data_IF_339064188836
#
_entry.id   IF_339064188836
#
_cell.length_a   1.000
_cell.length_b   1.000
_cell.length_c   1.000
_cell.angle_alpha   90.00
_cell.angle_beta   90.00
_cell.angle_gamma   90.00
#
_symmetry.space_group_name_H-M   'P 1'
#
loop_
_entity.id
_entity.type
_entity.pdbx_description
1 polymer ?
#
# COMPACT_ATOMS: atom_id res chain seq x y z
N UNK A 1 -6.21 0.04 -14.08
CA UNK A 1 -6.57 0.86 -13.12
C UNK A 1 -5.16 1.35 -12.43
N UNK A 2 -5.61 2.52 -11.52
CA UNK A 2 -3.93 2.56 -10.55
C UNK A 2 -4.89 3.70 -9.39
N UNK A 3 -3.88 3.40 -8.69
CA UNK A 3 -4.02 3.99 -7.22
C UNK A 3 -2.51 3.82 -6.66
N UNK A 4 -2.23 5.16 -5.43
CA UNK A 4 -1.64 5.43 -4.50
C UNK A 4 -2.50 5.00 -2.64
N UNK A 5 -1.65 4.28 -1.81
CA UNK A 5 -2.01 4.00 -0.83
C UNK A 5 -0.53 4.36 -0.21
N UNK A 6 -1.26 4.25 1.47
CA UNK A 6 0.24 4.67 2.23
C UNK A 6 -0.16 3.02 3.32
N UNK A 7 0.84 2.88 3.78
CA UNK A 7 0.93 1.41 4.36
C UNK A 7 2.25 1.81 5.58
N UNK A 8 1.40 1.73 7.13
CA UNK A 8 2.23 2.02 8.02
C UNK A 8 2.77 1.09 8.89
N UNK A 9 4.02 1.29 9.03
CA UNK A 9 5.19 0.79 9.65
C UNK A 9 4.60 -0.13 11.03
N UNK A 10 5.18 -1.61 11.64
CA UNK A 10 4.73 -2.26 12.55
C UNK A 10 5.95 -2.25 13.76
N UNK A 11 5.46 -1.91 14.73
CA UNK A 11 6.10 -1.67 16.32
C UNK A 11 7.23 -3.27 15.83
N UNK A 12 8.56 -3.20 16.18
CA UNK A 12 9.44 -4.29 16.29
C UNK A 12 9.54 -4.56 17.58
N UNK A 13 10.35 -6.09 18.13
CA UNK A 13 10.87 -5.99 19.32
C UNK A 13 11.99 -5.86 19.81
N UNK A 14 12.15 -5.49 21.03
CA UNK A 14 14.23 -5.62 20.85
C UNK A 14 14.46 -6.42 21.07
N UNK A 15 15.92 -6.60 20.29
CA UNK A 15 17.19 -7.34 19.84
C UNK A 15 17.45 -7.97 21.71
N UNK A 16 17.90 -8.59 22.08
CA UNK A 16 18.39 -9.61 23.20
C UNK A 16 19.79 -9.18 23.36
N UNK A 17 20.62 -8.10 24.28
CA UNK A 17 21.62 -8.12 24.16
C UNK A 17 22.73 -9.15 24.56
N UNK A 18 23.82 -9.10 23.89
CA UNK A 18 24.41 -10.46 24.40
C UNK A 18 25.32 -10.38 25.52
N UNK A 19 24.88 -11.36 26.47
CA UNK A 19 25.71 -11.06 27.68
C UNK A 19 27.06 -11.46 27.66
N UNK A 20 27.88 -10.08 27.76
CA UNK A 20 29.64 -10.45 28.22
C UNK A 20 29.55 -10.56 29.96
N UNK A 21 30.05 -11.53 29.89
CA UNK A 21 30.83 -12.22 31.31
C UNK A 21 31.42 -11.46 31.80
N UNK A 22 31.29 -10.83 33.55
CA UNK A 22 32.22 -10.82 34.43
C UNK A 22 32.20 -11.16 35.89
N UNK A 23 32.70 -11.72 37.03
CA UNK A 23 32.44 -12.48 37.61
C UNK A 23 33.00 -11.73 39.14
N UNK A 24 32.24 -11.38 40.23
CA UNK A 24 33.15 -11.03 41.26
C UNK A 24 32.06 -10.90 42.52
N UNK A 25 32.92 -11.05 44.03
CA UNK A 25 32.05 -11.76 45.48
C UNK A 25 31.30 -10.42 45.41
N UNK A 26 30.48 -10.61 47.12
CA UNK A 26 30.61 -11.03 48.15
C UNK A 26 29.58 -10.06 48.98
N UNK A 27 28.31 -11.51 49.61
CA UNK A 27 28.36 -11.16 51.30
C UNK A 27 26.97 -10.32 51.15
N UNK A 28 26.19 -11.44 52.39
CA UNK A 28 24.25 -11.25 53.09
C UNK A 28 24.21 -9.85 54.22
N UNK A 29 23.08 -9.49 53.76
CA UNK A 29 22.18 -10.08 55.18
C UNK A 29 20.41 -9.88 54.88
N UNK A 30 19.82 -10.07 55.73
CA UNK A 30 18.53 -10.96 55.35
C UNK A 30 17.03 -9.91 56.04
N UNK A 31 16.55 -9.66 55.25
CA UNK A 31 15.03 -9.22 55.71
C UNK A 31 14.44 -8.00 56.52
N UNK A 32 12.97 -7.63 56.60
CA UNK A 32 11.87 -8.33 56.49
C UNK A 32 10.54 -7.32 55.19
N UNK A 33 10.16 -8.43 54.91
CA UNK A 33 9.22 -8.58 53.82
C UNK A 33 8.12 -7.17 53.56
N UNK A 34 8.39 -6.61 52.67
CA UNK A 34 7.62 -5.29 51.99
C UNK A 34 6.83 -6.05 50.92
N UNK A 35 5.66 -6.43 50.26
CA UNK A 35 5.32 -7.03 48.80
C UNK A 35 5.70 -5.40 47.99
N UNK A 36 6.58 -5.51 47.27
CA UNK A 36 6.15 -5.28 45.81
C UNK A 36 4.90 -4.96 45.10
N UNK A 37 4.22 -4.25 45.21
CA UNK A 37 2.96 -4.18 43.83
C UNK A 37 4.35 -4.28 42.81
N UNK A 38 3.19 -5.14 42.14
CA UNK A 38 3.98 -5.83 40.48
C UNK A 38 4.17 -4.58 39.42
N UNK A 39 3.94 -3.12 39.22
CA UNK A 39 4.04 -2.08 38.71
C UNK A 39 5.35 -2.51 37.22
N UNK A 40 4.88 -3.62 37.12
CA UNK A 40 5.53 -4.10 35.16
C UNK A 40 6.02 -2.50 34.81
N UNK A 41 7.24 -2.35 34.86
CA UNK A 41 7.69 -0.81 33.86
C UNK A 41 7.42 -0.62 32.54
N UNK A 42 6.66 -0.07 32.48
CA UNK A 42 5.72 -0.20 31.18
C UNK A 42 6.54 0.51 30.41
N UNK A 43 7.69 0.12 29.98
CA UNK A 43 9.02 0.20 29.18
C UNK A 43 8.18 1.06 28.10
N UNK A 44 8.38 2.22 27.63
CA UNK A 44 8.07 3.51 26.39
C UNK A 44 8.39 2.15 25.28
N UNK A 45 7.13 1.52 24.40
CA UNK A 45 7.34 1.16 23.34
C UNK A 45 7.92 1.69 22.47
N UNK A 46 9.08 1.38 22.13
CA UNK A 46 9.96 2.51 20.97
C UNK A 46 8.88 1.77 19.49
N UNK A 47 8.02 2.76 18.92
CA UNK A 47 7.66 2.90 18.14
C UNK A 47 8.79 2.80 16.62
N UNK A 48 8.47 2.05 15.91
CA UNK A 48 9.08 2.03 14.43
C UNK A 48 8.44 3.06 13.80
N UNK A 49 9.01 4.18 13.73
CA UNK A 49 8.81 5.10 13.41
C UNK A 49 8.24 5.27 12.03
N UNK A 50 7.42 5.24 10.88
CA UNK A 50 7.56 5.54 9.97
C UNK A 50 6.43 4.65 8.71
N UNK A 51 5.93 5.63 7.51
CA UNK A 51 4.96 5.04 6.71
C UNK A 51 5.64 5.07 5.11
N UNK A 52 4.90 4.19 4.78
CA UNK A 52 5.77 4.34 3.11
C UNK A 52 4.01 4.50 2.06
N UNK A 53 4.42 5.63 1.71
CA UNK A 53 3.35 5.92 0.25
C UNK A 53 3.96 4.95 -0.92
N UNK A 54 2.83 4.80 -1.71
CA UNK A 54 2.95 3.64 -2.87
C UNK A 54 2.09 3.47 -3.69
N UNK A 55 2.35 4.22 -5.03
CA UNK A 55 1.66 3.98 -6.38
C UNK A 55 1.48 2.53 -6.83
N UNK A 56 0.64 2.28 -7.66
CA UNK A 56 0.68 1.07 -8.15
C UNK A 56 -0.94 1.03 -9.29
N UNK A 57 -0.51 0.22 -9.96
CA UNK A 57 -1.25 -0.13 -11.30
C UNK A 57 -1.19 -1.30 -11.75
N UNK A 58 -2.83 -2.04 -12.08
CA UNK A 58 -2.53 -3.33 -12.70
C UNK A 58 -3.79 -3.78 -13.78
N UNK A 59 -3.49 -4.65 -14.68
CA UNK A 59 -4.46 -4.83 -15.90
C UNK A 59 -4.88 -6.36 -15.48
N UNK A 60 -6.22 -7.00 -16.55
CA UNK A 60 -6.74 -8.66 -16.30
C UNK A 60 -5.08 -9.25 -16.28
N UNK A 61 -4.27 -9.20 -16.59
CA UNK A 61 -3.12 -9.82 -16.99
C UNK A 61 -1.85 -9.53 -15.84
N UNK A 62 -2.51 -9.23 -15.18
CA UNK A 62 -1.62 -8.80 -13.82
C UNK A 62 -1.10 -7.74 -13.23
N UNK A 63 -0.16 -7.70 -12.07
CA UNK A 63 0.28 -6.25 -11.45
C UNK A 63 1.45 -5.59 -12.60
N UNK A 64 1.04 -4.52 -12.44
CA UNK A 64 1.88 -3.43 -13.36
C UNK A 64 3.18 -3.27 -12.08
N UNK A 65 3.69 -2.20 -12.66
CA UNK A 65 4.79 -1.49 -11.43
C UNK A 65 4.18 -1.13 -10.36
N UNK A 66 4.68 -0.93 -9.51
CA UNK A 66 4.77 -0.07 -8.03
C UNK A 66 6.22 0.73 -8.26
N UNK A 67 5.40 1.84 -7.94
CA UNK A 67 6.71 2.93 -6.85
C UNK A 67 6.43 3.15 -5.93
N UNK A 68 7.42 3.51 -5.58
CA UNK A 68 7.45 4.17 -3.97
C UNK A 68 7.19 6.19 -4.09
N UNK A 69 6.71 6.61 -2.98
CA UNK A 69 6.31 8.16 -2.90
C UNK A 69 7.09 8.26 -1.85
N UNK A 70 7.96 9.33 -2.20
CA UNK A 70 9.11 10.39 -1.73
C UNK A 70 8.21 11.32 -1.27
N UNK A 71 7.95 11.75 -0.08
CA UNK A 71 7.27 13.46 0.64
C UNK A 71 5.67 13.16 0.14
N UNK A 72 5.40 14.66 -0.05
CA UNK A 72 3.96 14.63 -0.12
C UNK A 72 3.91 14.82 -1.69
N UNK A 73 2.23 14.11 -2.11
CA UNK A 73 1.71 13.82 -2.89
C UNK A 73 1.46 14.86 -3.54
N UNK A 74 1.50 15.53 -4.90
CA UNK A 74 1.30 16.33 -5.85
C UNK A 74 1.35 16.25 -6.80
N UNK A 75 0.15 17.26 -7.65
CA UNK A 75 0.38 16.74 -9.08
C UNK A 75 1.18 16.85 -10.18
N UNK A 76 2.82 17.44 -9.57
CA UNK A 76 4.18 17.22 -10.97
C UNK A 76 4.71 15.86 -10.06
N UNK A 77 4.49 15.56 -8.92
CA UNK A 77 5.15 14.34 -8.68
C UNK A 77 3.92 12.68 -9.38
N UNK A 78 2.65 13.58 -9.17
CA UNK A 78 1.70 12.41 -9.94
C UNK A 78 2.25 12.46 -11.38
N UNK A 79 2.32 12.91 -12.14
CA UNK A 79 2.81 13.31 -13.26
C UNK A 79 3.71 12.45 -13.73
N UNK A 80 5.09 12.65 -13.00
CA UNK A 80 6.47 11.86 -12.94
C UNK A 80 6.17 10.42 -12.49
N UNK A 81 5.64 10.03 -11.89
CA UNK A 81 5.21 8.51 -11.78
C UNK A 81 4.35 7.79 -12.95
N UNK A 82 3.30 9.01 -13.01
CA UNK A 82 2.51 8.10 -14.87
C UNK A 82 3.52 7.85 -15.69
N UNK A 83 4.62 8.77 -15.74
CA UNK A 83 5.28 8.81 -16.78
C UNK A 83 6.75 7.62 -16.76
N UNK A 84 6.88 7.21 -15.65
CA UNK A 84 8.07 6.16 -15.50
C UNK A 84 7.02 4.79 -15.42
N UNK A 85 5.77 4.94 -15.37
CA UNK A 85 5.65 3.76 -14.76
C UNK A 85 4.59 3.01 -15.61
N UNK A 86 3.51 4.25 -16.36
CA UNK A 86 2.40 3.50 -16.79
C UNK A 86 2.68 3.11 -18.18
N UNK A 87 3.43 3.34 -18.81
CA UNK A 87 3.95 2.75 -20.33
C UNK A 87 4.65 1.63 -20.33
N UNK A 88 5.81 1.42 -19.48
CA UNK A 88 6.51 0.40 -19.07
C UNK A 88 5.35 -0.71 -19.03
N UNK A 89 4.38 0.02 -17.60
CA UNK A 89 3.48 -1.54 -16.82
C UNK A 89 3.03 -2.05 -18.12
N UNK A 90 2.42 -1.14 -19.19
CA UNK A 90 1.48 -1.50 -20.44
C UNK A 90 2.09 -2.60 -21.49
N UNK A 91 3.93 -2.19 -21.12
CA UNK A 91 4.42 -3.20 -22.29
C UNK A 91 4.76 -4.60 -21.36
N UNK A 92 5.03 -4.31 -20.21
CA UNK A 92 5.02 -5.70 -19.06
C UNK A 92 4.11 -6.86 -19.70
N UNK A 93 3.21 -5.96 -19.32
CA UNK A 93 1.39 -6.76 -19.38
C UNK A 93 1.06 -7.06 -20.64
N UNK A 94 1.88 -6.57 -21.85
CA UNK A 94 1.50 -7.32 -23.19
C UNK A 94 0.24 -6.84 -23.21
N UNK A 95 -0.50 -5.32 -22.61
CA UNK A 95 -1.54 -4.79 -23.13
C UNK A 95 -1.59 -4.55 -24.71
N UNK A 96 -2.47 -5.22 -25.67
CA UNK A 96 -2.70 -5.38 -26.93
C UNK A 96 -3.57 -4.50 -27.38
N UNK A 97 -3.51 -3.20 -28.23
CA UNK A 97 -4.52 -2.44 -28.75
C UNK A 97 -4.58 -1.39 -27.97
N UNK A 98 -6.12 -0.46 -28.35
CA UNK A 98 -5.86 0.62 -26.65
C UNK A 98 -5.90 0.28 -25.61
N UNK A 99 -5.66 1.14 -24.67
CA UNK A 99 -6.19 0.69 -23.42
C UNK A 99 -6.55 1.79 -23.05
N UNK A 100 -6.80 1.79 -21.75
CA UNK A 100 -7.24 3.53 -20.89
C UNK A 100 -6.85 3.45 -19.57
N UNK A 101 -6.19 4.46 -18.98
CA UNK A 101 -6.45 4.57 -17.87
C UNK A 101 -7.29 4.96 -17.02
N UNK A 102 -7.77 4.21 -15.82
CA UNK A 102 -8.98 4.21 -14.93
C UNK A 102 -7.68 4.81 -13.47
N UNK A 103 -7.95 6.18 -13.32
CA UNK A 103 -7.50 6.92 -12.09
C UNK A 103 -9.13 7.27 -11.28
N UNK A 104 -8.63 7.11 -9.88
CA UNK A 104 -9.58 7.89 -9.38
C UNK A 104 -9.93 9.66 -9.19
N UNK A 105 -11.35 10.40 -8.45
CA UNK A 105 -11.34 11.53 -8.53
C UNK A 105 -10.60 12.05 -7.72
N UNK A 106 -9.47 11.92 -6.97
CA UNK A 106 -8.88 12.62 -6.12
C UNK A 106 -8.44 13.80 -6.87
N UNK A 107 -8.14 15.05 -6.20
CA UNK A 107 -8.25 16.83 -6.76
C UNK A 107 -6.40 16.90 -7.52
N UNK A 108 -5.92 16.00 -7.75
CA UNK A 108 -4.49 15.88 -7.92
C UNK A 108 -4.95 15.09 -9.10
N UNK A 109 -5.70 14.08 -9.13
CA UNK A 109 -6.01 13.19 -10.62
C UNK A 109 -6.78 14.34 -11.20
N UNK A 110 -7.66 15.06 -11.18
CA UNK A 110 -8.62 15.57 -11.88
C UNK A 110 -7.75 17.68 -11.99
N UNK A 111 -6.77 17.76 -11.33
CA UNK A 111 -6.47 19.04 -11.18
C UNK A 111 -6.31 19.25 -12.87
N UNK A 112 -6.54 20.74 -12.88
CA UNK A 112 -6.11 21.33 -14.50
C UNK A 112 -4.86 20.78 -15.38
N UNK A 113 -3.29 21.10 -14.43
CA UNK A 113 -2.64 20.46 -14.21
C UNK A 113 -2.39 19.24 -15.50
N UNK A 114 -2.64 18.21 -14.29
CA UNK A 114 -2.49 16.74 -15.03
C UNK A 114 -3.40 16.48 -15.85
N UNK A 115 -4.86 16.89 -16.09
CA UNK A 115 -5.48 17.03 -17.08
C UNK A 115 -5.13 17.32 -18.14
N UNK A 116 -4.48 18.53 -18.23
CA UNK A 116 -3.48 19.14 -19.81
C UNK A 116 -2.66 18.13 -19.31
N UNK A 117 -1.61 17.47 -19.05
CA UNK A 117 -0.71 16.54 -18.84
C UNK A 117 -0.95 15.06 -19.37
N UNK A 118 -1.80 14.85 -19.44
CA UNK A 118 -2.75 12.97 -20.06
C UNK A 118 -3.16 13.29 -21.26
N UNK A 119 -3.77 14.69 -21.64
CA UNK A 119 -3.91 14.54 -22.85
C UNK A 119 -2.69 14.68 -23.78
N UNK A 120 -1.63 15.90 -23.30
CA UNK A 120 -0.58 16.00 -24.36
C UNK A 120 0.29 15.40 -24.33
N UNK A 121 0.22 13.87 -23.28
CA UNK A 121 0.76 12.63 -23.53
C UNK A 121 -0.26 11.68 -23.83
N UNK A 122 -0.79 11.71 -24.67
CA UNK A 122 -2.44 11.01 -25.50
C UNK A 122 -2.85 9.69 -24.45
N UNK A 123 -2.88 10.10 -23.31
CA UNK A 123 -3.05 9.09 -22.09
C UNK A 123 -5.02 9.16 -22.01
N UNK A 124 -5.58 8.35 -22.91
CA UNK A 124 -6.89 7.85 -22.74
C UNK A 124 -7.65 7.42 -21.04
N UNK A 125 -8.20 8.64 -20.48
CA UNK A 125 -8.90 8.31 -19.35
C UNK A 125 -10.22 7.58 -19.26
N UNK A 126 -10.54 6.63 -18.19
CA UNK A 126 -12.03 6.49 -17.71
C UNK A 126 -12.38 7.40 -17.08
N UNK A 127 -13.85 8.14 -18.10
CA UNK A 127 -14.49 8.72 -16.94
C UNK A 127 -15.51 7.94 -15.77
N UNK A 128 -15.02 8.56 -14.51
CA UNK A 128 -15.42 7.70 -12.94
C UNK A 128 -16.22 8.60 -13.03
N UNK A 129 -17.15 8.17 -11.83
CA UNK A 129 -18.08 8.31 -10.92
C UNK A 129 -17.66 8.88 -9.75
N UNK A 130 -18.00 10.21 -9.21
CA UNK A 130 -17.73 10.50 -7.61
C UNK A 130 -18.12 9.81 -6.61
N UNK A 131 -17.13 9.35 -5.75
CA UNK A 131 -17.62 8.54 -4.22
C UNK A 131 -17.71 7.41 -4.69
N UNK A 132 -17.52 6.36 -5.73
CA UNK A 132 -17.33 4.75 -6.13
C UNK A 132 -16.62 4.28 -5.63
N UNK A 133 -16.14 4.51 -4.70
CA UNK A 133 -14.96 3.14 -3.74
C UNK A 133 -15.35 1.52 -4.25
N UNK A 134 -16.14 1.04 -4.26
CA UNK A 134 -16.79 -0.31 -4.91
C UNK A 134 -16.26 -0.44 -5.67
N UNK A 135 -16.73 0.66 -7.02
CA UNK A 135 -15.94 0.38 -8.57
C UNK A 135 -14.27 0.35 -8.53
N UNK A 136 -13.70 0.65 -7.10
CA UNK A 136 -11.72 0.34 -7.30
C UNK A 136 -11.69 -0.70 -6.95
N UNK A 137 -11.22 -1.55 -7.54
CA UNK A 137 -10.54 -3.34 -7.16
C UNK A 137 -9.56 -3.01 -6.77
N UNK A 138 -8.77 -2.12 -7.04
CA UNK A 138 -7.35 -2.14 -7.09
C UNK A 138 -7.11 -1.98 -5.10
N UNK A 139 -8.37 -1.92 -4.42
CA UNK A 139 -8.42 -1.70 -2.99
C UNK A 139 -8.38 -3.22 -2.62
N UNK A 140 -9.24 -4.19 -3.75
CA UNK A 140 -8.80 -5.28 -3.08
C UNK A 140 -7.49 -6.06 -3.31
N UNK A 141 -6.29 -5.49 -3.97
CA UNK A 141 -5.14 -5.66 -4.07
C UNK A 141 -4.40 -4.97 -2.98
N UNK A 142 -5.08 -3.50 -2.69
CA UNK A 142 -3.87 -3.30 -1.04
C UNK A 142 -4.41 -3.92 0.23
N UNK A 143 -5.65 -4.55 0.31
CA UNK A 143 -6.01 -5.11 0.88
C UNK A 143 -5.25 -6.44 1.21
N UNK A 144 -4.73 -7.32 -0.05
CA UNK A 144 -4.03 -8.40 0.08
C UNK A 144 -2.48 -8.26 0.53
N UNK A 145 -1.92 -7.10 -0.26
CA UNK A 145 -0.57 -6.50 -0.43
C UNK A 145 -0.52 -6.24 1.39
N UNK A 146 -1.17 -5.34 1.91
CA UNK A 146 -1.62 -5.80 3.57
C UNK A 146 -1.22 -6.27 3.80
N UNK A 147 -2.15 -7.42 4.48
CA UNK A 147 -1.97 -8.76 4.89
C UNK A 147 -0.73 -9.39 4.89
N UNK A 148 -0.01 -9.22 3.57
CA UNK A 148 1.37 -10.25 3.08
C UNK A 148 2.19 -9.66 3.79
N UNK A 149 2.15 -8.26 4.04
CA UNK A 149 3.82 -7.68 3.86
C UNK A 149 3.44 -7.74 5.02
N UNK A 150 2.31 -7.20 6.45
CA UNK A 150 2.33 -7.18 7.59
C UNK A 150 2.93 -8.65 8.11
N UNK A 151 2.58 -9.47 7.82
CA UNK A 151 2.65 -10.94 7.81
C UNK A 151 4.29 -11.26 8.22
N UNK A 152 5.04 -10.17 7.08
CA UNK A 152 6.44 -10.33 6.79
C UNK A 152 7.15 -9.33 8.08
N UNK A 153 6.01 -9.01 8.90
CA UNK A 153 6.81 -8.21 10.84
C UNK A 153 7.84 -7.26 9.86
N UNK A 154 7.67 -6.10 8.87
CA UNK A 154 9.16 -5.49 8.73
C UNK A 154 9.66 -4.44 10.10
N UNK A 155 10.65 -4.28 10.20
CA UNK A 155 11.78 -3.76 10.81
C UNK A 155 11.68 -2.24 11.11
N UNK A 156 11.64 -1.94 9.75
CA UNK A 156 12.27 -0.48 9.27
C UNK A 156 11.28 0.01 8.19
N UNK A 157 11.47 1.18 7.54
CA UNK A 157 11.28 1.36 6.29
C UNK A 157 11.36 1.38 5.13
N UNK A 158 12.81 0.99 5.18
CA UNK A 158 13.49 0.24 4.12
C UNK A 158 12.84 -1.21 3.63
N UNK A 159 12.94 -2.04 4.78
CA UNK A 159 12.48 -3.26 4.61
C UNK A 159 10.72 -3.41 4.62
N UNK A 160 10.13 -2.21 5.08
CA UNK A 160 8.27 -2.27 4.79
C UNK A 160 8.60 -1.73 2.92
N UNK A 161 9.18 -1.06 2.38
CA UNK A 161 9.58 -0.46 0.74
C UNK A 161 9.43 -2.03 0.17
N UNK A 162 10.76 -2.62 0.33
CA UNK A 162 11.20 -3.77 -0.47
C UNK A 162 9.84 -4.94 -0.10
N UNK A 163 9.50 -5.12 0.91
CA UNK A 163 8.40 -6.53 1.07
C UNK A 163 7.57 -6.24 0.38
N UNK A 164 6.74 -4.34 0.16
CA UNK A 164 5.77 -3.97 -0.34
C UNK A 164 6.06 -4.35 -2.36
N UNK A 165 7.59 -4.19 -3.05
CA UNK A 165 7.75 -4.47 -3.88
C UNK A 165 8.06 -6.01 -4.45
N UNK A 166 8.66 -6.82 -3.36
CA UNK A 166 8.45 -7.88 -3.25
C UNK A 166 7.25 -8.64 -3.61
N UNK A 167 6.38 -8.50 -2.65
CA UNK A 167 4.69 -9.27 -2.45
C UNK A 167 4.03 -8.66 -3.65
N UNK A 168 3.91 -7.58 -3.75
CA UNK A 168 3.00 -6.95 -5.19
C UNK A 168 3.86 -7.84 -6.30
N UNK A 169 5.00 -7.96 -6.56
CA UNK A 169 5.56 -8.64 -7.93
C UNK A 169 5.02 -10.37 -7.73
N UNK A 170 4.31 -10.91 -6.35
CA UNK A 170 3.59 -12.24 -6.47
C UNK A 170 2.57 -12.40 -6.86
N UNK A 171 1.92 -11.42 -6.61
CA UNK A 171 0.56 -11.09 -7.03
C UNK A 171 0.13 -12.14 -7.94
N UNK A 172 -0.45 -12.95 -8.24
CA UNK A 172 -0.96 -14.07 -8.96
C UNK A 172 -1.99 -13.10 -10.64
N UNK A 173 -1.68 -13.15 -11.66
CA UNK A 173 -2.29 -12.73 -12.66
C UNK A 173 -3.55 -13.26 -12.83
N UNK A 174 -3.94 -14.01 -12.10
CA UNK A 174 -5.39 -14.67 -11.76
C UNK A 174 -6.36 -14.06 -10.78
N UNK A 175 -5.38 -13.72 -9.70
CA UNK A 175 -6.34 -12.70 -8.72
C UNK A 175 -6.96 -11.48 -9.59
N UNK A 176 -5.53 -10.61 -10.24
CA UNK A 176 -6.24 -9.80 -11.12
C UNK A 176 -7.62 -9.53 -12.18
N UNK A 177 -7.21 -10.81 -12.88
CA UNK A 177 -8.38 -11.61 -13.92
C UNK A 177 -9.38 -11.07 -13.55
N UNK A 178 -9.76 -12.38 -11.85
CA UNK A 178 -11.00 -12.28 -11.38
C UNK A 178 -11.81 -11.15 -10.95
N UNK A 179 -10.96 -10.27 -10.49
CA UNK A 179 -11.05 -8.86 -10.44
C UNK A 179 -11.29 -7.86 -11.41
N UNK A 180 -11.27 -8.03 -12.38
CA UNK A 180 -11.33 -7.30 -13.94
C UNK A 180 -13.27 -8.36 -14.58
N UNK A 181 -12.67 -9.14 -14.07
CA UNK A 181 -14.11 -9.80 -15.08
C UNK A 181 -15.07 -9.80 -13.67
N UNK A 182 -15.16 -9.53 -12.34
CA UNK A 182 -16.07 -8.87 -11.87
C UNK A 182 -16.36 -7.61 -11.59
N UNK A 183 -15.92 -6.93 -12.86
CA UNK A 183 -16.07 -5.43 -12.99
C UNK A 183 -17.42 -5.29 -13.27
N UNK A 184 -17.61 -5.64 -14.22
CA UNK A 184 -19.30 -5.89 -15.33
C UNK A 184 -20.15 -6.01 -13.93
N UNK A 185 -20.11 -6.95 -12.57
CA UNK A 185 -21.33 -7.03 -12.05
C UNK A 185 -21.04 -6.13 -10.96
N UNK A 186 -20.70 -5.29 -10.68
CA UNK A 186 -20.08 -4.59 -9.64
C UNK A 186 -20.79 -2.85 -10.58
N UNK A 187 -20.43 -2.86 -11.64
CA UNK A 187 -21.03 -1.79 -12.60
C UNK A 187 -22.75 -1.95 -12.27
N UNK A 188 -23.11 -3.34 -12.67
CA UNK A 188 -24.80 -3.54 -12.86
C UNK A 188 -25.02 -3.45 -11.26
N UNK A 189 -24.59 -3.71 -10.33
CA UNK A 189 -24.88 -3.73 -8.82
C UNK A 189 -25.47 -2.39 -8.18
N UNK A 190 -24.07 -0.92 -9.01
CA UNK A 190 -24.47 0.13 -8.46
C UNK A 190 -25.53 0.58 -9.68
N UNK A 191 -25.86 0.31 -10.24
CA UNK A 191 -26.33 0.70 -11.27
C UNK A 191 -28.55 0.15 -10.61
N UNK A 192 -28.14 -0.99 -10.33
CA UNK A 192 -29.37 -1.59 -9.66
C UNK A 192 -29.53 -0.92 -8.45
N UNK A 193 -28.69 -0.10 -7.09
CA UNK A 193 -28.28 0.43 -6.17
C UNK A 193 -28.88 2.19 -6.76
N UNK A 194 -29.46 2.21 -7.62
CA UNK A 194 -29.11 3.73 -8.49
C UNK A 194 -27.96 4.67 -7.75
N UNK A 195 -26.87 4.00 -7.81
CA UNK A 195 -26.01 4.73 -6.91
C UNK A 195 -25.46 4.66 -5.70
N UNK A 196 -26.47 4.12 -5.15
CA UNK A 196 -26.19 4.21 -3.64
C UNK A 196 -25.11 2.94 -3.63
N UNK A 197 -24.66 2.85 -2.34
CA UNK A 197 -23.83 1.54 -1.79
C UNK A 197 -23.77 0.18 -2.19
N UNK A 198 -22.95 -0.71 -2.49
CA UNK A 198 -22.99 -2.31 -3.00
C UNK A 198 -22.42 -3.36 -1.88
N UNK A 199 -22.16 -4.24 -1.80
CA UNK A 199 -21.71 -5.43 -1.02
C UNK A 199 -20.15 -5.39 -1.61
N UNK A 200 -19.51 -4.46 -1.94
CA UNK A 200 -18.22 -4.96 -2.79
C UNK A 200 -16.98 -4.47 -2.08
#
# INVERSE_FOLDING_TARGET
MEQWRTFPGVAGRPKLPQERSDNSSRRSQKTPQQHPKNCRPHSPQLRVGGSVMVWGCFAASGPGRLAVINGTMNSAVYQKILKENVRPSVCDLKLKGTWVLQQDNDPKHTSKSTSEWLKKNKMKTLEWPSQSPDLNPIEMLWHDLKKVVHARKPSNVAELQQFCKDEWAKIPPQRCNRLIASYGKRLSAVVAAKGGPTSY
#
